data_IF_749417611447
#
_entry.id   IF_749417611447
#
_cell.length_a   1.000
_cell.length_b   1.000
_cell.length_c   1.000
_cell.angle_alpha   90.00
_cell.angle_beta   90.00
_cell.angle_gamma   90.00
#
_symmetry.space_group_name_H-M   'P 1'
#
loop_
_entity.id
_entity.type
_entity.pdbx_description
1 polymer ?
#
# COMPACT_ATOMS: atom_id res chain seq x y z
N UNK A 1 46.06 16.92 43.34
CA UNK A 1 45.97 17.00 42.27
C UNK A 1 44.27 16.16 41.99
N UNK A 2 43.62 17.09 41.11
CA UNK A 2 42.23 16.73 40.99
C UNK A 2 41.87 16.63 39.66
N UNK A 3 41.45 15.18 39.14
CA UNK A 3 41.07 14.88 38.38
C UNK A 3 39.54 15.27 37.75
N UNK A 4 39.30 15.97 36.99
CA UNK A 4 37.98 16.00 36.40
C UNK A 4 36.99 14.36 35.88
N UNK A 5 36.54 13.85 36.53
CA UNK A 5 35.90 12.45 36.06
C UNK A 5 35.00 13.42 34.72
N UNK A 6 35.18 12.85 33.68
CA UNK A 6 34.43 13.66 32.42
C UNK A 6 33.63 12.03 32.46
N UNK A 7 31.79 12.53 32.44
CA UNK A 7 31.19 11.68 32.22
C UNK A 7 30.45 11.82 30.90
N UNK A 8 31.16 10.79 30.39
CA UNK A 8 31.38 10.12 28.55
C UNK A 8 29.56 10.42 28.53
N UNK A 9 28.22 10.81 28.61
CA UNK A 9 26.76 10.43 28.14
C UNK A 9 26.96 10.00 26.66
N UNK A 10 26.85 8.67 26.56
CA UNK A 10 26.54 7.79 25.51
C UNK A 10 25.41 8.11 24.86
N UNK A 11 25.76 8.97 23.55
CA UNK A 11 24.41 9.42 22.69
C UNK A 11 23.86 8.27 21.85
N UNK A 12 22.65 7.52 22.46
CA UNK A 12 21.91 6.97 21.88
C UNK A 12 21.57 7.70 20.55
N UNK A 13 21.52 7.20 19.71
CA UNK A 13 20.78 7.02 18.76
C UNK A 13 19.51 6.20 18.60
N UNK A 14 18.48 6.96 18.72
CA UNK A 14 16.93 6.34 18.93
C UNK A 14 16.74 6.33 17.25
N UNK A 15 16.94 4.80 16.29
CA UNK A 15 16.43 4.57 15.08
C UNK A 15 14.75 4.59 15.27
N UNK A 16 13.71 5.61 15.35
CA UNK A 16 12.41 5.65 15.12
C UNK A 16 11.96 4.62 13.81
N UNK A 17 11.27 3.58 14.22
CA UNK A 17 10.71 2.69 13.29
C UNK A 17 8.83 3.17 13.11
N UNK A 18 8.81 3.58 11.92
CA UNK A 18 7.20 3.94 11.63
C UNK A 18 6.62 2.84 10.74
N UNK A 19 5.37 2.53 10.24
CA UNK A 19 4.55 1.95 9.47
C UNK A 19 3.73 3.16 9.21
N UNK A 20 4.04 3.02 7.72
CA UNK A 20 3.04 4.26 6.61
C UNK A 20 2.46 3.21 5.78
N UNK A 21 1.51 3.64 5.79
CA UNK A 21 0.31 2.46 4.57
C UNK A 21 -0.02 3.71 3.02
N UNK A 22 0.49 2.98 2.31
CA UNK A 22 0.78 3.54 1.16
C UNK A 22 -0.56 2.84 0.30
N UNK A 23 -1.75 3.48 -0.37
CA UNK A 23 -2.67 3.08 -1.36
C UNK A 23 -2.53 3.39 -2.94
N UNK A 24 -2.57 2.85 -3.77
CA UNK A 24 -2.39 2.69 -4.79
C UNK A 24 -3.92 2.43 -5.62
N UNK A 25 -4.33 3.19 -6.93
CA UNK A 25 -5.38 3.06 -7.11
C UNK A 25 -5.22 2.49 -8.57
N UNK A 26 -5.95 2.06 -9.30
CA UNK A 26 -6.04 0.73 -10.71
C UNK A 26 -5.33 1.68 -11.59
N UNK A 27 -5.33 2.94 -11.80
CA UNK A 27 -4.55 3.75 -12.29
C UNK A 27 -3.05 4.04 -12.32
N UNK A 28 -2.46 3.75 -10.94
CA UNK A 28 -1.71 4.10 -10.61
C UNK A 28 -0.37 2.92 -11.30
N UNK A 29 0.88 4.22 -12.07
CA UNK A 29 1.88 3.05 -12.69
C UNK A 29 2.80 1.89 -12.36
N UNK A 30 2.55 2.16 -10.83
CA UNK A 30 3.19 0.85 -10.51
C UNK A 30 2.31 -0.50 -10.27
N UNK A 31 1.72 -0.36 -10.81
CA UNK A 31 0.42 -1.25 -11.53
C UNK A 31 1.03 -1.97 -12.80
N UNK A 32 1.35 -3.18 -13.15
CA UNK A 32 2.05 -3.70 -14.36
C UNK A 32 0.21 -4.35 -14.84
N UNK A 33 0.10 -4.16 -16.47
CA UNK A 33 -1.34 -4.91 -16.76
C UNK A 33 -0.59 -5.76 -17.75
N UNK A 34 -0.83 -6.58 -18.07
CA UNK A 34 -0.78 -7.45 -19.09
C UNK A 34 -1.64 -8.17 -19.75
N UNK A 35 -1.49 -8.14 -20.82
CA UNK A 35 -2.78 -8.81 -21.81
C UNK A 35 -3.66 -8.11 -22.81
N UNK A 36 -5.30 -8.20 -22.59
CA UNK A 36 -6.01 -7.63 -23.14
C UNK A 36 -6.91 -6.95 -22.06
N UNK A 37 -6.63 -5.53 -21.37
CA UNK A 37 -7.90 -4.95 -20.21
C UNK A 37 -8.82 -3.99 -21.22
N UNK A 38 -9.86 -4.10 -20.79
CA UNK A 38 -10.51 -2.75 -20.47
C UNK A 38 -10.40 -1.62 -19.91
N UNK A 39 -9.96 -0.34 -20.40
CA UNK A 39 -9.71 1.22 -19.97
C UNK A 39 -10.38 1.38 -18.82
N UNK A 40 -10.17 1.50 -17.61
CA UNK A 40 -10.57 2.16 -16.14
C UNK A 40 -12.20 3.32 -16.56
N UNK A 41 -10.87 4.11 -17.43
CA UNK A 41 -12.19 5.31 -17.96
C UNK A 41 -13.47 4.52 -18.65
N UNK A 42 -13.69 3.10 -18.75
CA UNK A 42 -15.06 2.74 -19.36
C UNK A 42 -15.82 2.80 -18.10
N UNK A 43 -15.34 2.13 -16.85
CA UNK A 43 -15.83 1.53 -15.36
C UNK A 43 -15.38 2.31 -14.68
N UNK A 44 -16.99 3.33 -14.43
CA UNK A 44 -16.43 4.27 -13.60
C UNK A 44 -17.78 4.14 -12.81
N UNK A 45 -17.60 3.82 -11.48
CA UNK A 45 -18.26 3.67 -10.13
C UNK A 45 -18.06 4.51 -9.25
N UNK A 46 -18.84 5.50 -8.60
CA UNK A 46 -18.91 6.09 -6.87
C UNK A 46 -18.63 5.03 -5.87
N UNK A 47 -18.46 3.28 -6.16
CA UNK A 47 -18.00 2.47 -5.26
C UNK A 47 -16.63 1.65 -5.66
N UNK A 48 -16.13 2.30 -6.64
CA UNK A 48 -14.94 2.02 -6.43
C UNK A 48 -13.92 2.85 -5.69
N UNK A 49 -12.73 2.22 -5.35
CA UNK A 49 -11.33 3.25 -5.26
C UNK A 49 -11.36 4.07 -6.01
N UNK A 50 -10.85 5.24 -5.46
CA UNK A 50 -10.52 6.46 -6.63
C UNK A 50 -11.58 6.74 -7.99
N UNK A 51 -12.61 5.82 -7.90
CA UNK A 51 -13.99 6.06 -8.79
C UNK A 51 -13.72 5.33 -10.16
N UNK A 52 -12.94 4.65 -10.43
CA UNK A 52 -13.22 3.36 -11.42
C UNK A 52 -12.22 2.40 -11.23
N UNK A 53 -12.18 1.21 -11.91
CA UNK A 53 -11.45 -0.18 -11.81
C UNK A 53 -11.14 -0.16 -13.23
N UNK A 54 -10.07 -1.17 -13.06
CA UNK A 54 -9.98 -1.74 -14.19
C UNK A 54 -9.74 -3.38 -14.57
N UNK A 55 -10.57 -3.24 -15.88
CA UNK A 55 -11.42 -5.20 -16.06
C UNK A 55 -10.94 -5.88 -16.67
N UNK A 56 -10.45 -7.26 -16.52
CA UNK A 56 -9.85 -7.92 -17.51
C UNK A 56 -10.86 -9.29 -18.03
N UNK A 57 -11.65 -9.62 -19.19
CA UNK A 57 -12.20 -10.81 -19.50
C UNK A 57 -11.18 -12.29 -20.03
N UNK A 58 -9.91 -11.33 -20.57
CA UNK A 58 -8.75 -12.34 -21.20
C UNK A 58 -8.40 -13.55 -19.69
N UNK A 59 -8.42 -14.82 -20.05
CA UNK A 59 -8.11 -15.94 -19.63
C UNK A 59 -6.37 -16.01 -19.18
N UNK A 60 -5.77 -15.09 -19.85
CA UNK A 60 -4.26 -15.09 -20.17
C UNK A 60 -3.74 -13.85 -19.73
N UNK A 61 -4.37 -12.53 -19.38
CA UNK A 61 -3.68 -11.27 -18.47
C UNK A 61 -3.96 -11.49 -17.29
N UNK A 62 -3.07 -10.92 -16.48
CA UNK A 62 -2.64 -10.42 -15.29
C UNK A 62 -2.36 -8.90 -14.79
N UNK A 63 -2.67 -8.67 -13.60
CA UNK A 63 -1.54 -7.48 -13.20
C UNK A 63 -0.81 -7.89 -12.26
N UNK A 64 0.47 -6.90 -12.05
CA UNK A 64 1.39 -7.31 -11.37
C UNK A 64 1.69 -6.19 -10.58
N UNK A 65 1.55 -6.10 -9.09
CA UNK A 65 2.34 -5.47 -7.64
C UNK A 65 3.19 -5.37 -7.50
N UNK A 66 4.42 -4.40 -7.24
CA UNK A 66 5.63 -5.14 -6.41
C UNK A 66 5.96 -4.01 -5.41
N UNK A 67 5.56 -4.43 -4.36
CA UNK A 67 6.00 -2.90 -3.53
C UNK A 67 7.25 -3.87 -1.99
N UNK A 68 7.59 -2.96 -1.16
CA UNK A 68 8.21 -3.15 -0.53
C UNK A 68 7.55 -2.92 1.07
N UNK A 69 7.67 -4.07 1.64
CA UNK A 69 6.75 -3.99 2.79
C UNK A 69 6.52 -5.45 3.52
N UNK A 70 4.95 -4.93 4.98
CA UNK A 70 5.29 -5.84 5.72
C UNK A 70 3.70 -7.04 5.87
N UNK A 71 2.82 -5.88 4.99
CA UNK A 71 1.80 -6.22 5.05
C UNK A 71 1.04 -5.87 3.35
N UNK A 72 -0.01 -6.44 2.66
CA UNK A 72 -0.49 -5.78 1.22
C UNK A 72 -2.09 -6.10 1.50
N UNK A 73 -3.15 -5.22 0.89
CA UNK A 73 -4.55 -5.59 1.02
C UNK A 73 -5.16 -5.38 -0.15
N UNK A 74 -5.90 -5.94 -0.67
CA UNK A 74 -6.79 -5.56 -1.88
C UNK A 74 -8.32 -5.22 -1.64
N UNK A 75 -8.71 -4.01 -2.16
CA UNK A 75 -9.55 -3.65 -2.45
C UNK A 75 -10.19 -3.96 -3.48
N UNK A 76 -11.12 -3.99 -3.50
CA UNK A 76 -12.47 -4.08 -4.45
C UNK A 76 -13.72 -4.09 -4.05
N UNK A 77 -14.53 -3.14 -4.99
CA UNK A 77 -16.18 -3.23 -4.66
C UNK A 77 -16.84 -4.94 -4.95
N UNK A 78 -18.02 -5.30 -4.73
CA UNK A 78 -18.57 -6.29 -5.14
C UNK A 78 -19.98 -6.41 -5.69
N UNK A 79 -19.87 -6.52 -7.08
CA UNK A 79 -20.88 -7.52 -7.89
C UNK A 79 -22.41 -8.09 -7.34
N UNK A 80 -23.31 -7.88 -8.30
CA UNK A 80 -24.72 -8.79 -7.40
C UNK A 80 -24.89 -10.05 -8.55
N UNK A 81 -23.53 -10.41 -8.86
CA UNK A 81 -23.10 -11.62 -9.64
C UNK A 81 -22.36 -12.24 -9.75
N UNK A 82 -21.68 -13.31 -10.56
CA UNK A 82 -20.77 -14.42 -9.89
C UNK A 82 -18.88 -13.73 -10.68
N UNK A 83 -18.66 -12.80 -9.63
CA UNK A 83 -17.05 -12.10 -9.94
C UNK A 83 -16.40 -12.64 -8.90
N UNK A 84 -14.62 -13.07 -9.41
CA UNK A 84 -13.86 -13.59 -8.50
C UNK A 84 -12.89 -13.09 -9.21
N UNK A 85 -11.80 -13.07 -8.35
CA UNK A 85 -10.24 -12.51 -8.59
C UNK A 85 -9.18 -13.68 -8.09
N UNK A 86 -7.74 -14.09 -8.78
CA UNK A 86 -7.30 -14.99 -7.87
C UNK A 86 -6.06 -14.43 -8.02
N UNK A 87 -5.67 -14.11 -6.98
CA UNK A 87 -4.40 -13.29 -6.04
C UNK A 87 -3.31 -14.65 -5.92
N UNK A 88 -2.16 -14.48 -5.84
CA UNK A 88 -0.47 -14.72 -6.08
C UNK A 88 0.25 -13.83 -5.31
N UNK A 89 0.73 -14.15 -3.99
CA UNK A 89 1.57 -13.55 -3.40
C UNK A 89 3.09 -14.46 -3.42
N UNK A 90 3.64 -13.66 -4.05
CA UNK A 90 5.54 -14.33 -4.73
C UNK A 90 4.88 -15.19 -4.99
N UNK A 91 5.51 -16.73 -4.64
CA UNK A 91 5.36 -18.64 -5.22
C UNK A 91 4.16 -18.90 -4.10
N UNK A 92 3.94 -18.34 -3.28
CA UNK A 92 2.66 -18.59 -2.91
C UNK A 92 1.71 -19.21 -3.67
N UNK A 93 0.95 -20.42 -3.04
CA UNK A 93 -0.32 -21.09 -3.87
C UNK A 93 -1.14 -20.05 -4.26
N UNK A 94 -1.58 -20.32 -5.15
CA UNK A 94 -2.96 -19.01 -5.54
C UNK A 94 -4.35 -18.94 -4.56
N UNK A 95 -4.94 -18.13 -4.44
CA UNK A 95 -6.31 -17.87 -3.36
C UNK A 95 -7.19 -17.10 -4.65
N UNK A 96 -8.50 -17.37 -4.62
CA UNK A 96 -9.11 -17.21 -5.68
C UNK A 96 -10.26 -16.22 -4.64
N UNK A 97 -10.36 -14.95 -4.84
CA UNK A 97 -11.01 -14.19 -3.93
C UNK A 97 -12.41 -13.88 -5.01
N UNK A 98 -13.66 -14.03 -3.80
CA UNK A 98 -15.12 -13.81 -4.60
C UNK A 98 -14.96 -12.53 -3.88
N UNK A 99 -15.75 -11.95 -5.28
CA UNK A 99 -16.25 -10.58 -5.23
C UNK A 99 -17.46 -10.20 -5.37
N UNK A 100 -18.70 -11.01 -5.26
CA UNK A 100 -19.76 -11.61 -4.99
C UNK A 100 -20.83 -11.05 -4.01
N UNK A 101 -21.47 -10.14 -4.03
CA UNK A 101 -22.18 -9.11 -3.16
C UNK A 101 -23.34 -10.11 -2.47
N UNK A 102 -23.28 -10.91 -1.48
CA UNK A 102 -23.84 -11.48 -0.81
C UNK A 102 -25.40 -10.66 -0.16
N UNK A 103 -25.25 -9.66 -0.48
CA UNK A 103 -26.48 -8.91 0.34
C UNK A 103 -27.54 -8.34 -0.94
N UNK A 104 -26.90 -8.37 -2.50
CA UNK A 104 -27.76 -8.03 -3.28
C UNK A 104 -28.57 -8.59 -3.64
N UNK A 105 -29.51 -7.98 -4.43
CA UNK A 105 -30.50 -9.37 -5.09
C UNK A 105 -29.60 -9.55 -6.50
N UNK A 106 -29.49 -11.08 -6.74
CA UNK A 106 -28.86 -11.72 -7.76
C UNK A 106 -29.05 -11.15 -9.42
N UNK A 107 -28.34 -10.90 -10.16
CA UNK A 107 -28.12 -10.05 -11.32
C UNK A 107 -27.35 -10.78 -12.50
N UNK A 108 -27.54 -10.80 -14.09
CA UNK A 108 -26.88 -11.64 -14.94
C UNK A 108 -25.28 -10.51 -14.70
N UNK A 109 -25.41 -9.32 -14.98
CA UNK A 109 -24.66 -8.72 -15.33
C UNK A 109 -24.85 -7.17 -14.73
N UNK A 110 -23.95 -6.49 -14.96
CA UNK A 110 -24.05 -4.46 -14.38
C UNK A 110 -23.03 -3.80 -13.78
N UNK A 111 -23.12 -2.84 -12.93
CA UNK A 111 -22.30 -2.40 -12.10
C UNK A 111 -22.47 -2.79 -10.57
N UNK A 112 -21.11 -2.26 -10.08
CA UNK A 112 -21.07 -2.85 -8.39
C UNK A 112 -22.22 -2.28 -7.52
N UNK A 113 -22.60 -3.46 -6.88
CA UNK A 113 -24.02 -3.01 -5.89
C UNK A 113 -23.16 -3.04 -4.20
N UNK A 114 -21.82 -2.79 -3.82
CA UNK A 114 -20.99 -2.32 -2.55
C UNK A 114 -19.82 -1.54 -2.55
N UNK A 115 -19.80 -0.97 -1.87
CA UNK A 115 -18.42 0.12 -1.97
C UNK A 115 -17.46 -0.69 -1.51
N UNK A 116 -16.19 -0.25 -2.13
CA UNK A 116 -14.95 -0.93 -2.35
C UNK A 116 -14.29 -1.18 -0.64
N UNK A 117 -13.89 -2.19 -0.13
CA UNK A 117 -13.32 -2.62 0.79
C UNK A 117 -12.61 -3.22 0.77
N UNK A 118 -11.60 -3.77 1.86
CA UNK A 118 -10.51 -4.81 2.26
C UNK A 118 -11.42 -6.38 2.19
N UNK A 119 -11.10 -6.92 0.38
CA UNK A 119 -11.31 -8.29 0.53
C UNK A 119 -10.47 -9.15 0.88
N UNK A 120 -9.20 -9.18 0.35
CA UNK A 120 -8.38 -9.97 0.92
C UNK A 120 -6.91 -9.16 1.45
N UNK A 121 -6.07 -9.71 2.20
CA UNK A 121 -5.04 -9.29 2.94
C UNK A 121 -3.93 -10.41 3.41
N UNK A 122 -2.46 -10.04 2.89
CA UNK A 122 -1.32 -10.74 3.77
C UNK A 122 -0.64 -9.62 4.60
N UNK A 123 -0.29 -10.13 6.20
CA UNK A 123 0.25 -9.35 7.12
C UNK A 123 1.49 -10.33 7.56
N UNK A 124 2.33 -9.59 8.56
CA UNK A 124 3.70 -10.29 8.64
C UNK A 124 4.78 -10.48 7.82
N UNK A 125 4.41 -9.88 6.89
CA UNK A 125 5.17 -10.37 5.96
C UNK A 125 6.97 -10.03 6.27
N UNK A 126 7.63 -10.71 5.54
CA UNK A 126 9.47 -9.50 5.91
C UNK A 126 8.96 -8.46 5.17
N UNK A 127 9.67 -7.28 5.36
CA UNK A 127 10.14 -6.13 4.92
C UNK A 127 11.11 -6.23 3.78
N UNK A 128 10.91 -7.40 2.72
CA UNK A 128 11.60 -7.26 1.37
C UNK A 128 10.67 -7.20 0.42
N UNK A 129 10.85 -6.95 -1.02
CA UNK A 129 10.54 -7.26 -1.77
C UNK A 129 9.29 -8.09 -2.23
N UNK A 130 7.78 -7.73 -2.42
CA UNK A 130 7.16 -9.33 -2.74
C UNK A 130 6.60 -8.68 -3.96
N UNK A 131 5.95 -9.57 -4.62
CA UNK A 131 5.21 -9.55 -5.76
C UNK A 131 3.66 -9.92 -5.67
N UNK A 132 2.55 -9.34 -5.67
CA UNK A 132 1.12 -9.42 -6.09
C UNK A 132 0.60 -9.26 -7.31
N UNK A 133 0.27 -10.78 -7.63
CA UNK A 133 -0.04 -10.75 -8.71
C UNK A 133 -1.30 -11.58 -9.03
N UNK A 134 -2.51 -10.71 -9.55
CA UNK A 134 -4.04 -10.75 -9.84
C UNK A 134 -4.07 -11.52 -11.33
N UNK A 135 -5.45 -12.48 -11.20
CA UNK A 135 -5.03 -13.65 -12.52
C UNK A 135 -6.49 -13.76 -12.61
N UNK A 136 -6.91 -14.32 -13.92
CA UNK A 136 -8.28 -15.16 -13.81
C UNK A 136 -7.68 -16.46 -12.95
N UNK A 137 -9.01 -16.62 -12.18
CA UNK A 137 -8.86 -18.38 -11.61
C UNK A 137 -9.73 -19.23 -12.90
N UNK A 138 -9.55 -20.17 -12.65
CA UNK A 138 -9.57 -21.58 -13.39
C UNK A 138 -11.01 -21.94 -14.21
N UNK A 139 -12.15 -20.82 -13.17
CA UNK A 139 -13.36 -20.91 -13.53
C UNK A 139 -13.90 -19.69 -13.52
N UNK A 140 -12.85 -18.47 -13.20
CA UNK A 140 -13.54 -17.44 -13.39
C UNK A 140 -13.34 -16.61 -14.89
N UNK A 141 -13.83 -15.63 -14.96
CA UNK A 141 -14.81 -14.76 -16.04
C UNK A 141 -14.07 -13.28 -16.20
N UNK A 142 -13.94 -13.12 -15.07
CA UNK A 142 -13.03 -11.30 -14.66
C UNK A 142 -11.83 -11.67 -14.07
N UNK A 143 -10.95 -10.46 -13.93
CA UNK A 143 -9.86 -10.00 -13.35
C UNK A 143 -10.53 -8.67 -13.04
N UNK A 144 -10.32 -8.25 -11.79
CA UNK A 144 -10.82 -7.13 -11.65
C UNK A 144 -9.39 -6.38 -10.87
N UNK A 145 -8.78 -4.88 -11.19
CA UNK A 145 -7.71 -4.11 -10.39
C UNK A 145 -8.58 -2.70 -9.95
N UNK A 146 -7.88 -2.91 -8.61
CA UNK A 146 -9.15 -1.75 -7.89
C UNK A 146 -7.83 -0.84 -7.22
N UNK A 147 -8.20 -0.75 -5.94
CA UNK A 147 -7.41 -0.21 -5.06
C UNK A 147 -6.17 -1.12 -4.23
N UNK A 148 -5.32 -0.76 -4.16
CA UNK A 148 -4.26 -2.16 -3.92
C UNK A 148 -3.39 -0.60 -2.29
N UNK A 149 -3.51 -1.51 -0.87
CA UNK A 149 -2.72 -0.88 -0.10
C UNK A 149 -1.31 -1.80 0.50
N UNK A 150 -0.37 -0.92 0.78
CA UNK A 150 0.69 -1.66 1.32
C UNK A 150 1.31 -0.62 2.19
N UNK A 151 1.48 -1.40 3.40
CA UNK A 151 2.52 -1.25 4.65
C UNK A 151 4.17 -1.23 4.59
N UNK A 152 4.63 -0.15 4.33
CA UNK A 152 5.90 0.25 4.42
C UNK A 152 6.69 0.34 5.53
N UNK A 153 8.25 0.34 5.84
CA UNK A 153 8.67 0.18 7.35
C UNK A 153 8.82 1.00 6.93
N UNK A 154 9.33 2.51 7.43
CA UNK A 154 9.59 4.11 7.59
C UNK A 154 11.13 3.68 9.07
N UNK A 155 12.45 3.68 8.42
CA UNK A 155 13.26 3.79 9.29
C UNK A 155 13.51 5.44 9.62
N UNK A 156 12.98 5.90 10.48
CA UNK A 156 13.35 7.45 10.34
C UNK A 156 14.81 7.72 11.00
N UNK A 157 15.73 8.13 10.63
CA UNK A 157 17.04 8.43 11.81
C UNK A 157 17.14 9.81 11.77
N UNK A 158 16.97 9.95 13.35
CA UNK A 158 17.45 11.71 13.67
C UNK A 158 18.65 11.50 13.64
N UNK A 159 19.26 12.45 12.29
CA UNK A 159 20.63 13.03 12.73
C UNK A 159 20.39 13.84 13.94
N UNK A 160 20.71 13.25 15.06
CA UNK A 160 20.81 14.69 16.29
C UNK A 160 21.33 15.65 15.86
N UNK A 161 21.02 17.18 15.60
CA UNK A 161 21.87 18.32 15.70
C UNK A 161 22.51 18.62 16.32
N UNK A 162 23.71 18.17 16.77
CA UNK A 162 24.54 18.66 17.59
C UNK A 162 25.55 19.56 16.76
N UNK A 163 24.95 20.59 16.55
CA UNK A 163 26.25 21.83 16.55
C UNK A 163 24.91 23.55 16.13
N UNK A 164 24.79 23.82 17.33
CA UNK A 164 24.45 25.14 17.53
C UNK A 164 25.03 25.91 18.88
N UNK A 165 26.17 25.72 18.73
CA UNK A 165 27.17 27.04 19.68
C UNK A 165 28.01 27.80 18.87
N UNK A 166 27.53 28.87 18.57
CA UNK A 166 28.63 29.81 18.49
C UNK A 166 29.64 29.83 17.66
N UNK A 167 29.87 30.82 16.58
CA UNK A 167 30.49 31.41 15.85
C UNK A 167 30.55 32.49 15.20
N UNK A 168 30.04 33.74 16.15
CA UNK A 168 30.41 35.40 15.50
C UNK A 168 31.42 35.50 14.92
N UNK A 169 31.44 36.24 13.28
CA UNK A 169 32.44 37.16 12.92
C UNK A 169 33.25 36.75 11.25
N UNK A 170 31.88 37.84 10.73
CA UNK A 170 32.14 38.63 9.99
C UNK A 170 33.31 38.37 8.90
N UNK A 171 32.63 39.00 7.60
CA UNK A 171 32.84 39.50 6.34
C UNK A 171 34.68 39.27 6.21
N UNK A 172 35.03 38.65 4.55
CA UNK A 172 35.26 39.59 3.42
C UNK A 172 35.98 38.23 2.55
N UNK A 173 35.72 39.19 0.92
CA UNK A 173 35.12 38.88 -0.11
C UNK A 173 36.47 37.44 -0.64
N UNK A 174 35.91 37.11 -1.73
CA UNK A 174 36.80 36.09 -3.04
C UNK A 174 37.92 35.93 -3.40
N UNK A 175 37.81 34.54 -3.35
CA UNK A 175 38.80 33.99 -4.50
C UNK A 175 38.46 32.98 -5.24
N UNK A 176 38.58 32.65 -6.43
CA UNK A 176 38.22 32.09 -7.21
C UNK A 176 38.67 30.52 -7.32
N UNK A 177 38.20 29.53 -7.25
CA UNK A 177 38.69 28.20 -7.44
C UNK A 177 37.81 27.00 -8.75
N UNK A 178 38.56 26.42 -9.27
CA UNK A 178 38.14 25.37 -9.77
C UNK A 178 37.82 23.86 -8.94
N UNK A 179 36.55 23.32 -9.45
CA UNK A 179 37.02 21.84 -9.74
C UNK A 179 35.70 21.06 -10.43
N UNK A 180 36.38 20.22 -11.52
CA UNK A 180 35.93 19.13 -12.10
C UNK A 180 35.32 17.88 -11.20
N UNK A 181 33.84 17.65 -11.18
CA UNK A 181 33.58 16.39 -10.95
C UNK A 181 32.22 15.77 -11.32
N UNK A 182 31.93 14.48 -11.85
CA UNK A 182 30.85 14.09 -12.54
C UNK A 182 29.66 13.96 -11.67
N UNK A 183 28.35 13.69 -12.26
CA UNK A 183 26.87 13.93 -11.70
C UNK A 183 26.80 12.50 -11.36
N UNK A 184 26.16 12.36 -10.10
CA UNK A 184 25.09 11.08 -9.63
C UNK A 184 24.39 11.15 -10.26
N UNK A 185 23.59 10.18 -10.32
CA UNK A 185 22.52 9.65 -10.69
C UNK A 185 21.35 10.43 -10.45
N UNK A 186 19.88 10.69 -11.02
CA UNK A 186 19.04 11.32 -10.78
C UNK A 186 17.98 10.78 -9.44
N UNK A 187 17.28 11.52 -8.76
CA UNK A 187 16.59 11.01 -7.59
C UNK A 187 15.17 10.25 -8.07
N UNK A 188 14.70 9.27 -7.39
CA UNK A 188 13.13 8.92 -8.17
C UNK A 188 12.07 10.14 -8.10
N UNK A 189 11.29 9.50 -8.43
CA UNK A 189 9.90 10.24 -8.32
C UNK A 189 9.57 10.72 -7.46
N UNK A 190 9.00 12.09 -6.88
CA UNK A 190 8.44 12.67 -5.96
C UNK A 190 6.56 11.71 -5.39
N UNK A 191 7.03 11.14 -4.81
CA UNK A 191 5.47 10.11 -4.03
C UNK A 191 4.46 11.84 -3.57
N UNK A 192 3.63 12.25 -4.27
CA UNK A 192 2.47 13.06 -3.19
C UNK A 192 2.62 12.23 -2.09
N UNK A 193 2.63 12.62 -1.19
CA UNK A 193 1.74 12.30 -0.05
C UNK A 193 0.39 12.92 -0.36
N UNK A 194 -0.48 11.77 0.10
CA UNK A 194 -2.18 12.20 0.05
C UNK A 194 -2.20 11.81 1.89
N UNK A 195 -2.46 12.91 2.81
CA UNK A 195 -2.89 12.36 3.48
C UNK A 195 -3.89 11.39 3.86
N UNK A 196 -4.00 10.29 4.75
CA UNK A 196 -4.71 8.85 5.02
C UNK A 196 -5.85 10.20 5.27
N UNK A 197 -7.23 9.75 5.19
CA UNK A 197 -8.48 9.74 5.79
C UNK A 197 -8.59 9.46 7.09
N UNK A 198 -9.01 9.54 8.01
CA UNK A 198 -9.21 9.58 9.50
C UNK A 198 -9.71 8.41 9.76
N UNK A 199 -9.70 6.70 10.17
CA UNK A 199 -10.29 6.05 10.64
C UNK A 199 -10.91 5.90 11.28
N UNK A 200 -12.44 5.93 11.61
CA UNK A 200 -13.32 5.71 12.45
C UNK A 200 -13.39 4.65 12.74
N UNK A 201 -12.96 4.05 13.86
CA UNK A 201 -12.77 2.20 14.77
C UNK A 201 -14.62 2.58 14.84
N UNK A 202 -15.51 1.45 14.50
CA UNK A 202 -16.70 1.27 14.12
C UNK A 202 -16.63 0.89 16.30
N UNK A 203 -17.27 1.64 16.97
CA UNK A 203 -17.66 1.09 18.22
C UNK A 203 -19.21 0.25 18.47
N UNK A 204 -18.93 -0.81 18.32
CA UNK A 204 -19.88 -1.93 18.91
C UNK A 204 -18.86 -3.37 19.19
N UNK A 205 -18.37 -3.80 20.04
CA UNK A 205 -18.31 -5.38 19.97
C UNK A 205 -19.06 -6.14 21.04
N UNK A 206 -20.48 -6.35 20.75
CA UNK A 206 -21.70 -6.67 20.97
C UNK A 206 -20.89 -8.43 21.25
N UNK A 207 -20.76 -8.72 22.85
CA UNK A 207 -20.51 -10.26 22.72
C UNK A 207 -21.34 -11.17 22.99
N UNK A 208 -21.74 -11.93 21.91
CA UNK A 208 -22.42 -13.12 21.97
C UNK A 208 -22.20 -13.97 23.30
N UNK A 209 -23.76 -13.91 23.85
CA UNK A 209 -23.57 -15.12 25.08
C UNK A 209 -24.03 -16.27 24.54
N UNK A 210 -23.79 -17.61 24.38
CA UNK A 210 -24.40 -18.75 23.66
C UNK A 210 -25.86 -18.92 24.42
N UNK A 211 -26.66 -19.19 23.71
CA UNK A 211 -27.99 -20.49 24.71
C UNK A 211 -27.58 -21.18 25.48
N UNK A 212 -28.69 -20.80 26.60
CA UNK A 212 -28.76 -22.22 27.89
C UNK A 212 -29.50 -23.66 27.06
N UNK A 213 -28.81 -24.58 27.83
CA UNK A 213 -28.86 -25.83 27.16
C UNK A 213 -30.55 -26.01 27.69
N UNK A 214 -31.09 -26.72 26.63
CA UNK A 214 -32.36 -27.06 26.69
C UNK A 214 -32.71 -28.89 27.81
N UNK A 215 -33.92 -28.84 28.32
CA UNK A 215 -34.25 -29.62 29.18
C UNK A 215 -35.62 -30.40 28.95
#
# INVERSE_FOLDING_TARGET
MCFPLLLSLPLFFHAGIALLNVTVDDTDPSIVYKGSWEPSRTHRSGLDYGGTHTLSSDPTANATFNFTGVAVYYLAPLWPYAVNTQLRLDRDPPVVVNLTDPNSTPEIDGSESAMSSVVWSATGLANTTHQLLLSMASTGQFIIADGLTCDILWILRCASCTHCLVGTQSTTAQSTTVPCLSRPAAAPPRCRLHAPPRLQLPSRFQLFHPPPPAH
#
